data_IF_910661590298
#
_entry.id   IF_910661590298
#
_cell.length_a   1.000
_cell.length_b   1.000
_cell.length_c   1.000
_cell.angle_alpha   90.00
_cell.angle_beta   90.00
_cell.angle_gamma   90.00
#
_symmetry.space_group_name_H-M   'P 1'
#
loop_
_entity.id
_entity.type
_entity.pdbx_description
1 polymer ?
#
# COMPACT_ATOMS: atom_id res chain seq x y z
N UNK A 1 -0.85 9.45 -10.06
CA UNK A 1 -1.86 8.27 -9.98
C UNK A 1 -2.29 7.44 -10.99
N UNK A 2 -1.77 6.29 -10.85
CA UNK A 2 -2.44 5.67 -12.68
C UNK A 2 -3.58 5.64 -12.06
N UNK A 3 -4.39 5.03 -13.33
CA UNK A 3 -5.89 4.71 -12.93
C UNK A 3 -6.20 3.54 -12.53
N UNK A 4 -5.56 2.91 -12.67
CA UNK A 4 -5.85 1.30 -11.69
C UNK A 4 -6.05 1.60 -9.62
N UNK A 5 -5.41 2.57 -9.24
CA UNK A 5 -5.35 3.03 -8.06
C UNK A 5 -6.89 3.98 -7.63
N UNK A 6 -7.05 4.69 -8.48
CA UNK A 6 -8.21 5.58 -8.71
C UNK A 6 -9.79 4.20 -8.66
N UNK A 7 -9.47 3.29 -9.94
CA UNK A 7 -10.68 2.21 -9.74
C UNK A 7 -10.68 1.53 -8.70
N UNK A 8 -9.71 0.92 -8.07
CA UNK A 8 -9.93 0.25 -7.10
C UNK A 8 -10.40 0.93 -5.86
N UNK A 9 -10.45 2.27 -5.84
CA UNK A 9 -10.71 3.04 -4.71
C UNK A 9 -12.14 3.82 -4.62
N UNK A 10 -12.02 3.57 -6.17
CA UNK A 10 -13.74 3.89 -6.62
C UNK A 10 -14.50 3.02 -6.33
N UNK A 11 -14.49 1.60 -6.59
CA UNK A 11 -15.05 0.30 -6.35
C UNK A 11 -15.14 0.19 -4.74
N UNK A 12 -14.21 0.77 -3.78
CA UNK A 12 -14.22 0.49 -2.47
C UNK A 12 -15.70 1.71 -1.60
N UNK A 13 -15.60 2.56 -2.40
CA UNK A 13 -16.34 3.85 -2.05
C UNK A 13 -17.75 3.64 -2.55
N UNK A 14 -17.97 2.97 -3.51
CA UNK A 14 -19.30 3.40 -4.92
C UNK A 14 -20.38 2.87 -3.91
N UNK A 15 -20.57 1.90 -3.27
CA UNK A 15 -21.92 1.96 -2.53
C UNK A 15 -21.99 2.60 -1.17
N UNK A 16 -21.15 3.57 -0.61
CA UNK A 16 -21.45 4.36 0.58
C UNK A 16 -23.10 4.91 0.67
N UNK A 17 -23.74 4.61 1.39
CA UNK A 17 -24.88 5.41 1.35
C UNK A 17 -25.04 7.17 1.35
N UNK A 18 -25.79 7.65 0.67
CA UNK A 18 -25.90 9.14 0.61
C UNK A 18 -24.65 9.47 -0.10
N UNK A 19 -23.81 8.81 -0.96
CA UNK A 19 -22.86 9.71 -1.55
C UNK A 19 -22.99 9.95 -2.90
N UNK A 20 -22.54 11.35 -3.16
CA UNK A 20 -22.64 11.66 -4.60
C UNK A 20 -21.78 11.22 -5.51
N UNK A 21 -22.51 10.48 -6.44
CA UNK A 21 -21.26 9.75 -7.45
C UNK A 21 -20.68 10.95 -8.13
N UNK A 22 -19.39 10.37 -8.12
CA UNK A 22 -17.88 11.29 -9.05
C UNK A 22 -17.21 10.11 -9.82
N UNK A 23 -16.99 10.18 -11.18
CA UNK A 23 -16.07 9.14 -11.53
C UNK A 23 -14.57 9.39 -11.60
N UNK A 24 -13.61 9.43 -10.78
CA UNK A 24 -12.72 9.67 -10.85
C UNK A 24 -11.36 9.06 -11.97
N UNK A 25 -10.58 10.37 -13.11
CA UNK A 25 -10.08 10.34 -13.95
C UNK A 25 -8.61 10.33 -13.86
N UNK A 26 -7.69 9.61 -14.12
CA UNK A 26 -6.50 10.19 -14.28
C UNK A 26 -5.89 10.73 -15.05
N UNK A 27 -5.14 11.67 -14.57
CA UNK A 27 -4.41 12.77 -15.68
C UNK A 27 -3.36 11.76 -16.55
N UNK A 28 -2.60 11.16 -15.77
CA UNK A 28 -1.16 10.42 -16.41
C UNK A 28 -1.62 8.34 -16.22
N UNK A 29 -1.70 7.59 -17.44
CA UNK A 29 -2.10 6.54 -17.25
C UNK A 29 -0.60 5.83 -17.04
N UNK A 30 0.33 5.72 -15.93
CA UNK A 30 0.91 4.87 -15.45
C UNK A 30 1.03 3.75 -14.99
N UNK A 31 0.68 2.76 -15.48
CA UNK A 31 0.49 1.40 -14.54
C UNK A 31 0.56 1.32 -13.22
N UNK A 32 -0.16 1.29 -12.30
CA UNK A 32 0.14 1.44 -10.89
C UNK A 32 -0.55 -0.32 -10.23
N UNK A 33 0.51 -1.19 -10.11
CA UNK A 33 0.42 -2.40 -9.56
C UNK A 33 -0.73 -2.11 -8.10
N UNK A 34 -1.45 -2.75 -8.22
CA UNK A 34 -2.29 -2.70 -7.02
C UNK A 34 -2.38 -4.27 -6.51
N UNK A 35 -2.18 -4.65 -5.20
CA UNK A 35 -2.20 -6.20 -4.79
C UNK A 35 -2.36 -5.94 -3.51
N UNK A 36 -2.94 -7.36 -3.29
CA UNK A 36 -3.47 -7.70 -1.46
C UNK A 36 -2.55 -9.20 -1.30
N UNK A 37 -2.00 -8.91 -0.33
CA UNK A 37 -1.13 -10.32 0.16
C UNK A 37 -2.04 -11.01 1.76
N UNK A 38 -1.98 -11.91 1.59
CA UNK A 38 -2.76 -12.29 3.17
C UNK A 38 -1.36 -13.37 3.95
N UNK A 39 -1.32 -12.94 5.03
CA UNK A 39 -0.50 -13.73 5.54
C UNK A 39 -0.33 -14.26 6.89
N UNK A 40 -0.28 -15.30 7.10
CA UNK A 40 -0.81 -16.63 7.99
C UNK A 40 -0.60 -15.90 9.50
N UNK A 41 0.66 -14.42 9.94
CA UNK A 41 0.63 -14.12 11.32
C UNK A 41 0.99 -12.72 11.08
N UNK A 42 0.57 -11.57 11.65
CA UNK A 42 1.05 -10.08 11.65
C UNK A 42 2.83 -10.25 11.40
N UNK A 43 3.41 -11.46 12.05
CA UNK A 43 5.29 -11.18 11.96
C UNK A 43 5.51 -11.02 10.26
N UNK A 44 4.73 -12.21 9.64
CA UNK A 44 4.73 -12.75 8.49
C UNK A 44 4.48 -11.75 7.49
N UNK A 45 3.57 -10.69 7.85
CA UNK A 45 3.25 -9.29 7.24
C UNK A 45 4.11 -8.87 6.97
N UNK A 46 4.65 -8.22 8.50
CA UNK A 46 5.67 -7.42 8.24
C UNK A 46 7.17 -7.35 7.71
N UNK A 47 7.51 -9.05 7.86
CA UNK A 47 8.77 -9.77 6.81
C UNK A 47 8.17 -9.34 5.51
N UNK A 48 7.24 -9.72 5.07
CA UNK A 48 6.98 -9.21 3.01
C UNK A 48 6.80 -7.86 3.53
N UNK A 49 6.25 -6.74 3.88
CA UNK A 49 6.29 -5.66 3.69
C UNK A 49 7.98 -4.99 3.81
N UNK A 50 8.48 -4.90 4.37
CA UNK A 50 10.30 -4.98 4.83
C UNK A 50 11.16 -5.76 3.09
N UNK A 51 10.52 -6.64 3.20
CA UNK A 51 11.13 -7.26 1.90
C UNK A 51 11.10 -6.44 0.42
N UNK A 52 9.88 -6.04 0.36
CA UNK A 52 8.98 -5.29 -0.37
C UNK A 52 10.21 -3.90 -0.54
N UNK A 53 9.88 -3.06 0.78
CA UNK A 53 10.51 -2.10 0.60
C UNK A 53 12.09 -1.95 0.28
N UNK A 54 12.53 -3.37 0.64
CA UNK A 54 13.81 -3.68 0.47
C UNK A 54 14.03 -3.50 -1.33
N UNK A 55 13.14 -4.54 -1.88
CA UNK A 55 12.77 -4.84 -3.54
C UNK A 55 13.16 -3.43 -4.42
N UNK A 56 11.58 -2.20 -3.80
CA UNK A 56 11.37 -0.92 -3.85
C UNK A 56 12.98 -0.72 -4.13
N UNK A 57 13.70 -0.18 -3.26
CA UNK A 57 14.74 0.51 -3.20
C UNK A 57 16.17 -0.47 -4.09
N UNK A 58 16.65 -1.66 -3.95
CA UNK A 58 17.34 -2.19 -4.49
C UNK A 58 17.42 -2.24 -5.88
N UNK A 59 16.25 -2.64 -6.28
CA UNK A 59 15.79 -3.07 -7.68
C UNK A 59 15.23 -1.63 -8.48
N UNK A 60 14.18 -0.72 -8.08
CA UNK A 60 13.80 -0.07 -8.58
C UNK A 60 14.00 1.42 -8.51
N UNK A 61 14.94 1.79 -7.32
CA UNK A 61 15.95 3.05 -7.24
C UNK A 61 14.84 4.03 -6.39
N UNK A 62 14.26 3.56 -5.71
CA UNK A 62 13.23 4.26 -4.62
C UNK A 62 13.91 4.30 -3.40
N UNK A 63 13.77 6.10 -2.85
CA UNK A 63 14.43 6.19 -1.74
C UNK A 63 13.72 5.99 -0.43
N UNK A 64 13.75 5.65 0.58
CA UNK A 64 12.70 5.70 1.70
C UNK A 64 11.85 6.06 1.97
N UNK A 65 12.11 7.87 1.81
CA UNK A 65 11.27 8.99 1.90
C UNK A 65 10.14 8.78 0.54
N UNK A 66 10.25 7.79 -0.22
CA UNK A 66 9.14 8.06 -1.16
C UNK A 66 8.17 6.56 -0.86
N UNK A 67 8.09 6.03 0.51
CA UNK A 67 7.81 5.38 0.94
C UNK A 67 6.88 5.24 1.98
N UNK A 68 5.58 5.25 2.19
CA UNK A 68 4.90 5.21 3.38
C UNK A 68 4.01 4.29 3.92
N UNK A 69 3.95 3.71 5.41
CA UNK A 69 3.44 2.68 5.49
C UNK A 69 1.68 3.68 6.66
N UNK A 70 0.55 2.87 5.57
CA UNK A 70 -0.47 3.65 6.68
C UNK A 70 -1.14 2.08 7.89
N UNK A 71 -1.42 2.17 8.75
CA UNK A 71 -2.29 1.47 9.26
C UNK A 71 -3.48 1.71 10.03
N UNK A 72 -3.89 0.68 10.67
CA UNK A 72 -5.24 1.28 11.38
C UNK A 72 -4.80 1.50 13.29
N UNK A 73 -3.93 0.86 13.44
CA UNK A 73 -3.71 0.48 14.76
C UNK A 73 -2.19 0.82 15.55
N UNK A 74 -1.58 1.84 16.24
CA UNK A 74 -0.29 2.20 16.43
C UNK A 74 0.71 0.60 17.01
N UNK A 75 0.25 -0.08 17.75
CA UNK A 75 0.59 -1.34 17.68
C UNK A 75 1.46 -2.39 16.14
N UNK A 76 0.39 -2.05 15.53
CA UNK A 76 1.36 -2.87 14.47
C UNK A 76 2.15 -2.06 13.76
N UNK A 77 2.20 -0.58 13.50
CA UNK A 77 3.51 -0.35 13.49
C UNK A 77 4.55 -0.99 14.43
N UNK A 78 4.39 -1.30 15.72
CA UNK A 78 5.88 -1.52 16.05
C UNK A 78 6.10 -2.74 16.00
N UNK A 79 5.27 -4.04 15.47
CA UNK A 79 5.94 -5.00 14.98
C UNK A 79 6.72 -4.68 13.88
N UNK A 80 6.06 -4.02 12.56
CA UNK A 80 7.23 -3.61 11.88
C UNK A 80 8.72 -3.17 11.76
N UNK A 81 8.61 -1.96 12.66
CA UNK A 81 9.45 -1.23 13.25
C UNK A 81 10.60 -2.91 13.73
N UNK A 82 10.47 -3.40 14.56
CA UNK A 82 11.28 -4.87 15.02
C UNK A 82 12.12 -5.43 13.67
N UNK A 83 10.93 -5.67 12.94
CA UNK A 83 11.39 -5.89 12.16
C UNK A 83 12.39 -5.82 11.14
N UNK A 84 11.96 -4.19 10.80
CA UNK A 84 12.53 -3.49 9.99
C UNK A 84 14.45 -3.10 10.40
N UNK A 85 14.33 -3.39 11.86
CA UNK A 85 15.37 -3.30 12.37
C UNK A 85 16.78 -4.50 12.71
N UNK A 86 15.76 -5.37 12.13
CA UNK A 86 16.48 -6.24 12.31
C UNK A 86 17.03 -7.57 10.70
N UNK A 87 16.67 -6.64 9.47
CA UNK A 87 17.10 -6.57 8.24
C UNK A 87 18.40 -5.69 8.00
#
# INVERSE_FOLDING_TARGET
TGQNVLDVAYNVVKDNKNRLEKIPKAYFKKDSKVFAFFAPTYSDEAEFIVKEIENLIKSKNFSYKDIAILCRNHYLISIIYEVLLAF
#
